data_IF_933549119046
#
_entry.id   IF_933549119046
#
_cell.length_a   1.000
_cell.length_b   1.000
_cell.length_c   1.000
_cell.angle_alpha   90.00
_cell.angle_beta   90.00
_cell.angle_gamma   90.00
#
_symmetry.space_group_name_H-M   'P 1'
#
loop_
_entity.id
_entity.type
_entity.pdbx_description
1 polymer ?
#
# COMPACT_ATOMS: atom_id res chain seq x y z
N UNK A 1 27.55 15.75 2.59
CA UNK A 1 25.81 15.63 2.51
C UNK A 1 25.55 14.69 2.95
N UNK A 2 24.56 13.72 3.58
CA UNK A 2 24.00 12.55 3.57
C UNK A 2 22.43 12.30 2.46
N UNK A 3 22.78 11.73 1.51
CA UNK A 3 21.31 11.97 1.29
C UNK A 3 20.82 10.70 1.50
N UNK A 4 19.21 11.28 1.99
CA UNK A 4 18.36 10.09 2.35
C UNK A 4 17.20 9.71 0.98
N UNK A 5 17.76 8.23 0.58
CA UNK A 5 16.84 8.27 -0.47
C UNK A 5 15.88 7.38 0.64
N UNK A 6 14.77 7.79 0.49
CA UNK A 6 13.73 6.91 0.81
C UNK A 6 13.12 6.42 -0.33
N UNK A 7 12.98 4.89 -0.52
CA UNK A 7 12.91 3.89 -1.49
C UNK A 7 11.23 3.27 -1.08
N UNK A 8 10.33 3.19 -1.48
CA UNK A 8 8.99 2.37 -1.50
C UNK A 8 9.01 0.90 -2.20
N UNK A 9 8.61 0.28 -1.33
CA UNK A 9 8.77 -1.23 -2.34
C UNK A 9 7.41 -1.12 -3.55
N UNK A 10 7.77 -2.06 -4.57
CA UNK A 10 6.60 -1.84 -5.45
C UNK A 10 5.32 -2.80 -4.91
N UNK A 11 5.39 -2.66 -3.38
CA UNK A 11 4.32 -3.82 -3.37
C UNK A 11 4.03 -3.21 -1.85
N UNK A 12 2.17 -3.93 -1.68
CA UNK A 12 1.77 -3.03 -0.52
C UNK A 12 0.87 -4.47 0.12
N UNK A 13 0.99 -4.52 1.28
CA UNK A 13 0.07 -5.99 2.22
C UNK A 13 -1.59 -5.57 2.10
N UNK A 14 -2.01 -5.81 1.39
CA UNK A 14 -3.93 -5.75 1.83
C UNK A 14 -4.42 -6.38 2.63
N UNK A 15 -4.90 -6.44 3.52
CA UNK A 15 -5.56 -6.78 4.86
C UNK A 15 -7.47 -7.11 4.04
N UNK A 16 -8.09 -8.17 4.06
CA UNK A 16 -9.48 -8.09 3.95
C UNK A 16 -9.84 -8.15 5.42
N UNK A 17 -10.43 -7.01 6.02
CA UNK A 17 -11.34 -6.56 7.17
C UNK A 17 -12.00 -7.91 7.42
N UNK A 18 -13.06 -8.45 6.39
CA UNK A 18 -14.16 -9.61 7.05
C UNK A 18 -13.59 -10.54 6.76
N UNK A 19 -12.29 -11.15 6.77
CA UNK A 19 -11.56 -12.15 6.41
C UNK A 19 -10.47 -12.58 7.42
N UNK A 20 -9.68 -11.15 7.72
CA UNK A 20 -8.35 -11.27 8.23
C UNK A 20 -7.44 -12.07 7.39
N UNK A 21 -7.61 -11.91 5.95
CA UNK A 21 -6.63 -12.48 5.27
C UNK A 21 -6.01 -11.79 4.81
N UNK A 22 -4.71 -11.47 4.75
CA UNK A 22 -3.58 -10.75 4.41
C UNK A 22 -2.91 -10.90 2.88
N UNK A 23 -2.99 -10.31 1.86
CA UNK A 23 -2.77 -10.74 0.58
C UNK A 23 -1.68 -9.36 0.17
N UNK A 24 -0.36 -9.95 -0.76
CA UNK A 24 0.45 -9.59 -1.60
C UNK A 24 0.01 -8.77 -2.81
N UNK A 25 -0.38 -6.97 -2.99
CA UNK A 25 -0.84 -6.29 -3.97
C UNK A 25 0.55 -5.73 -4.72
N UNK A 26 0.33 -5.74 -6.14
CA UNK A 26 1.55 -5.08 -6.76
C UNK A 26 1.20 -3.78 -7.10
N UNK A 27 2.00 -2.72 -6.38
CA UNK A 27 1.40 -1.50 -6.73
C UNK A 27 1.64 -0.85 -7.88
N UNK A 28 0.55 -0.44 -8.60
CA UNK A 28 -0.14 0.34 -10.13
C UNK A 28 0.04 2.12 -9.72
N UNK A 29 0.15 2.25 -8.72
CA UNK A 29 0.10 3.46 -8.57
C UNK A 29 -0.06 4.36 -7.30
N UNK A 30 1.00 5.16 -6.42
CA UNK A 30 1.17 5.50 -4.86
C UNK A 30 1.17 6.74 -5.11
N UNK A 31 -0.04 7.69 -4.50
CA UNK A 31 0.15 8.92 -3.58
C UNK A 31 0.25 8.79 -2.21
N UNK A 32 1.55 9.17 -1.75
CA UNK A 32 1.46 8.87 -0.31
C UNK A 32 0.31 9.35 0.59
N UNK A 33 -0.66 9.64 1.47
CA UNK A 33 -1.59 9.81 2.10
C UNK A 33 -2.90 10.46 1.11
N UNK A 34 -2.72 9.69 -0.06
CA UNK A 34 -4.11 10.38 -1.00
C UNK A 34 -4.60 9.01 -1.20
N UNK A 35 -3.79 8.12 -2.59
CA UNK A 35 -4.41 6.61 -2.72
C UNK A 35 -3.44 5.69 -3.53
N UNK A 36 -3.75 4.64 -2.86
CA UNK A 36 -2.76 3.06 -3.67
C UNK A 36 -3.91 2.95 -4.52
N UNK A 37 -3.57 2.75 -5.84
CA UNK A 37 -3.74 1.62 -6.77
C UNK A 37 -2.93 0.55 -7.36
N UNK A 38 -3.55 -0.93 -6.82
CA UNK A 38 -2.92 -1.89 -6.71
C UNK A 38 -3.39 -3.11 -7.45
N UNK A 39 -2.95 -4.09 -7.67
CA UNK A 39 -3.62 -5.44 -7.91
C UNK A 39 -3.04 -7.06 -7.11
N UNK A 40 -3.94 -7.19 -7.41
CA UNK A 40 -4.32 -8.69 -6.42
C UNK A 40 -3.80 -9.71 -7.20
N UNK A 41 -2.87 -10.42 -7.13
CA UNK A 41 -2.65 -11.52 -8.47
C UNK A 41 -3.05 -11.32 -9.60
N UNK A 42 -2.36 -10.27 -9.92
CA UNK A 42 -2.27 -9.52 -11.60
C UNK A 42 -3.60 -9.89 -12.14
N UNK A 43 -4.99 -10.42 -11.27
CA UNK A 43 -6.09 -9.89 -11.90
C UNK A 43 -7.27 -9.44 -11.05
N UNK A 44 -6.73 -8.91 -9.88
CA UNK A 44 -7.78 -7.79 -9.24
C UNK A 44 -7.22 -6.20 -9.06
N UNK A 45 -7.68 -5.44 -9.77
CA UNK A 45 -7.08 -4.15 -9.55
C UNK A 45 -8.11 -3.37 -7.92
N UNK A 46 -7.10 -3.40 -6.89
CA UNK A 46 -8.02 -2.49 -6.39
C UNK A 46 -7.81 -1.39 -5.75
N UNK A 47 -8.58 -0.26 -5.53
CA UNK A 47 -8.05 1.43 -5.19
C UNK A 47 -8.48 1.65 -3.84
N UNK A 48 -7.53 1.84 -3.21
CA UNK A 48 -7.18 2.10 -1.27
C UNK A 48 -7.40 3.59 -1.40
N UNK A 49 -7.92 4.00 -0.76
CA UNK A 49 -8.02 5.85 -0.46
C UNK A 49 -7.16 5.90 0.84
N UNK A 50 -6.46 6.92 1.17
CA UNK A 50 -6.03 7.47 2.39
C UNK A 50 -7.19 7.51 2.97
N UNK A 51 -7.41 7.03 4.50
CA UNK A 51 -7.96 7.46 5.60
C UNK A 51 -7.50 7.85 6.89
N UNK A 52 -7.42 9.53 7.17
CA UNK A 52 -6.74 9.99 7.85
C UNK A 52 -7.40 9.77 9.55
N UNK A 53 -8.26 9.50 9.58
CA UNK A 53 -9.07 9.06 10.74
C UNK A 53 -8.82 7.42 11.53
N UNK A 54 -8.41 6.94 10.55
CA UNK A 54 -7.56 5.31 10.69
C UNK A 54 -5.72 5.23 10.29
N UNK A 55 -5.69 6.50 9.95
CA UNK A 55 -4.11 6.37 9.75
C UNK A 55 -4.33 5.29 8.64
N UNK A 56 -4.95 4.37 7.58
CA UNK A 56 -4.67 3.30 6.57
C UNK A 56 -5.20 3.51 5.37
N UNK A 57 -4.68 2.81 4.52
CA UNK A 57 -5.27 2.98 2.95
C UNK A 57 -6.44 2.09 3.27
N UNK A 58 -7.93 2.56 2.79
CA UNK A 58 -9.13 1.58 2.82
C UNK A 58 -9.94 1.91 1.31
N UNK A 59 -10.13 0.85 1.34
CA UNK A 59 -10.86 0.32 -0.26
C UNK A 59 -11.74 -1.01 -0.14
N UNK A 60 -12.38 -0.85 -1.28
CA UNK A 60 -13.46 -1.92 -1.09
C UNK A 60 -13.22 -2.43 -2.63
N UNK A 61 -13.34 -4.36 -2.94
CA UNK A 61 -13.52 -4.48 -4.10
C UNK A 61 -14.93 -5.36 -4.18
N UNK A 62 -15.57 -5.75 -5.09
CA UNK A 62 -16.75 -6.71 -5.01
C UNK A 62 -17.21 -6.94 -3.72
N UNK A 63 -17.63 -6.10 -2.59
CA UNK A 63 -18.19 -5.95 -1.58
C UNK A 63 -17.04 -6.67 0.01
N UNK A 64 -15.94 -6.78 -1.04
CA UNK A 64 -15.10 -7.09 0.42
C UNK A 64 -14.14 -5.67 0.74
N UNK A 65 -13.98 -4.97 2.13
CA UNK A 65 -13.25 -4.00 2.62
C UNK A 65 -12.19 -4.65 2.56
N UNK A 66 -10.98 -3.80 2.23
CA UNK A 66 -9.51 -4.07 2.44
C UNK A 66 -9.08 -2.89 2.94
N UNK A 67 -8.23 -3.42 3.65
CA UNK A 67 -7.23 -2.38 4.49
C UNK A 67 -5.62 -2.13 4.09
N UNK A 68 -4.89 -1.38 3.80
CA UNK A 68 -3.27 -1.40 3.88
C UNK A 68 -2.64 -0.16 5.00
N UNK A 69 -1.82 -0.76 5.30
CA UNK A 69 -0.80 0.65 5.61
C UNK A 69 0.20 0.92 4.66
N UNK A 70 -0.08 0.44 3.74
CA UNK A 70 0.69 0.95 2.19
C UNK A 70 2.62 0.23 2.01
N UNK A 71 2.98 0.61 0.97
CA UNK A 71 4.44 0.45 1.00
C UNK A 71 5.29 0.39 2.05
N UNK A 72 5.76 -0.59 2.34
CA UNK A 72 7.27 -0.97 2.96
C UNK A 72 8.03 0.37 2.69
N UNK A 73 8.42 1.40 3.54
CA UNK A 73 9.77 2.34 3.02
C UNK A 73 11.27 2.27 3.66
N UNK A 74 12.33 1.90 2.95
CA UNK A 74 13.42 1.48 3.67
C UNK A 74 14.41 2.55 3.43
N UNK A 75 14.79 3.36 3.96
CA UNK A 75 15.61 4.66 4.25
C UNK A 75 17.42 3.94 4.43
N UNK A 76 17.73 3.63 2.95
CA UNK A 76 19.45 4.12 3.04
C UNK A 76 19.42 5.04 3.07
N UNK A 77 21.25 4.59 4.57
CA UNK A 77 22.23 6.14 4.89
C UNK A 77 23.05 5.55 3.82
N UNK A 78 23.31 6.17 2.65
CA UNK A 78 24.77 5.75 1.79
C UNK A 78 25.83 6.49 2.21
N UNK A 79 26.88 5.88 2.73
CA UNK A 79 28.38 7.16 3.25
C UNK A 79 28.90 5.94 2.25
N UNK A 80 28.99 7.09 1.66
CA UNK A 80 30.17 7.37 0.09
C UNK A 80 31.40 7.94 0.96
#
# INVERSE_FOLDING_TARGET
MAVRETRFEDTCEITGIKNRISVLGEILTFKEKDIIIATIQRSAKVTLRWKKHAELYIGSLAGVEFESPGPKSYTYRTHR
#
